data_IF_363214312387
#
_entry.id   IF_363214312387
#
_cell.length_a   1.000
_cell.length_b   1.000
_cell.length_c   1.000
_cell.angle_alpha   90.00
_cell.angle_beta   90.00
_cell.angle_gamma   90.00
#
_symmetry.space_group_name_H-M   'P 1'
#
loop_
_entity.id
_entity.type
_entity.pdbx_description
1 polymer ?
#
# COMPACT_ATOMS: atom_id res chain seq x y z
N UNK A 1 15.12 9.36 8.36
CA UNK A 1 14.27 8.28 7.16
C UNK A 1 15.31 7.33 7.67
N UNK A 2 16.64 6.80 7.28
CA UNK A 2 17.46 5.28 7.38
C UNK A 2 17.05 4.56 8.86
N UNK A 3 16.94 5.83 10.26
CA UNK A 3 16.21 5.26 11.19
C UNK A 3 15.08 5.33 11.19
N UNK A 4 14.06 5.84 10.46
CA UNK A 4 12.65 5.31 10.62
C UNK A 4 12.66 3.93 9.60
N UNK A 5 13.03 4.14 8.57
CA UNK A 5 13.33 2.44 7.52
C UNK A 5 14.20 1.14 8.69
N UNK A 6 14.91 1.64 9.34
CA UNK A 6 15.76 -0.02 10.28
C UNK A 6 14.41 -0.03 11.86
N UNK A 7 13.79 0.95 11.54
CA UNK A 7 13.09 0.40 12.77
C UNK A 7 11.46 0.20 12.54
N UNK A 8 10.71 0.52 11.20
CA UNK A 8 9.97 -0.16 10.85
C UNK A 8 10.29 -1.65 10.25
N UNK A 9 11.78 -1.92 9.67
CA UNK A 9 11.82 -3.30 9.41
C UNK A 9 12.19 -4.12 10.70
N UNK A 10 12.58 -3.56 11.65
CA UNK A 10 12.88 -4.39 13.03
C UNK A 10 11.37 -4.45 13.64
N UNK A 11 10.27 -3.91 13.28
CA UNK A 11 9.34 -3.79 14.10
C UNK A 11 8.59 -5.00 13.39
N UNK A 12 8.57 -5.02 11.47
CA UNK A 12 7.74 -6.00 10.85
C UNK A 12 8.35 -7.04 10.81
N UNK A 13 9.93 -7.97 11.29
CA UNK A 13 10.68 -8.91 10.71
C UNK A 13 9.94 -9.28 11.96
N UNK A 14 9.48 -9.37 13.20
CA UNK A 14 9.72 -9.75 14.42
C UNK A 14 7.81 -10.34 14.35
N UNK A 15 7.01 -9.21 13.47
CA UNK A 15 5.62 -9.96 13.25
C UNK A 15 5.71 -11.18 12.11
N UNK A 16 6.53 -11.19 11.21
CA UNK A 16 6.30 -12.00 10.30
C UNK A 16 7.18 -13.07 10.22
N UNK A 17 8.15 -13.25 11.43
CA UNK A 17 8.66 -14.69 11.33
C UNK A 17 8.06 -15.75 12.06
N UNK A 18 6.54 -15.41 12.44
CA UNK A 18 5.39 -16.30 13.49
C UNK A 18 4.46 -16.53 12.56
N UNK A 19 4.50 -15.87 11.23
CA UNK A 19 3.50 -16.50 10.23
C UNK A 19 3.90 -17.51 9.03
N UNK A 20 5.40 -17.53 9.36
CA UNK A 20 5.86 -18.57 8.05
C UNK A 20 5.88 -19.99 8.47
N UNK A 21 5.26 -20.66 9.42
CA UNK A 21 5.77 -21.92 10.40
C UNK A 21 4.41 -22.66 10.00
N UNK A 22 3.92 -22.65 8.95
CA UNK A 22 2.90 -24.30 8.98
C UNK A 22 2.25 -24.39 7.51
N UNK A 23 3.36 -24.97 6.03
CA UNK A 23 2.79 -25.90 5.15
C UNK A 23 3.18 -27.20 5.60
N UNK A 24 1.72 -27.54 5.85
CA UNK A 24 1.73 -29.38 5.99
C UNK A 24 1.68 -29.75 4.74
N UNK A 25 2.65 -30.79 4.08
CA UNK A 25 2.07 -31.97 3.17
C UNK A 25 2.63 -32.80 3.95
N UNK A 26 1.47 -33.58 4.59
CA UNK A 26 1.28 -35.33 5.04
C UNK A 26 0.39 -35.80 4.41
N UNK A 27 0.58 -36.91 3.66
CA UNK A 27 -0.81 -37.99 3.75
C UNK A 27 0.22 -39.33 2.83
N UNK A 28 1.01 -40.13 3.67
CA UNK A 28 0.60 -41.66 3.81
C UNK A 28 1.09 -42.48 4.78
N UNK A 29 0.81 -42.55 5.78
CA UNK A 29 0.41 -43.92 6.63
C UNK A 29 1.58 -45.02 6.21
N UNK A 30 1.44 -45.93 7.54
CA UNK A 30 1.26 -47.12 8.32
C UNK A 30 2.73 -48.15 8.95
N UNK A 31 2.60 -48.50 10.17
CA UNK A 31 2.90 -49.69 10.81
C UNK A 31 4.27 -49.78 11.11
N UNK A 32 4.91 -49.93 12.43
CA UNK A 32 4.92 -51.18 13.30
C UNK A 32 5.94 -50.51 14.76
N UNK A 33 5.77 -51.08 15.29
CA UNK A 33 6.48 -52.44 16.19
C UNK A 33 7.63 -51.76 17.50
N UNK A 34 7.06 -50.83 18.38
CA UNK A 34 7.98 -51.22 19.82
C UNK A 34 9.30 -51.27 19.66
N UNK A 35 10.19 -51.32 21.02
CA UNK A 35 9.87 -51.45 22.73
C UNK A 35 10.50 -50.36 23.90
N UNK A 36 9.59 -50.38 25.01
CA UNK A 36 10.09 -49.94 26.24
C UNK A 36 11.51 -49.53 26.91
N UNK A 37 11.72 -48.86 27.09
CA UNK A 37 13.01 -47.62 29.04
C UNK A 37 12.10 -47.22 29.70
N UNK A 38 12.37 -47.47 30.84
CA UNK A 38 11.74 -47.01 32.19
C UNK A 38 12.44 -45.54 32.93
N UNK A 39 11.70 -45.09 33.56
CA UNK A 39 11.85 -43.73 34.98
C UNK A 39 12.64 -42.67 34.33
N UNK A 40 12.53 -41.92 34.66
CA UNK A 40 12.36 -40.55 36.12
C UNK A 40 11.82 -39.28 35.88
N UNK A 41 11.16 -39.22 36.92
CA UNK A 41 10.12 -37.87 37.39
C UNK A 41 11.14 -36.83 37.07
N UNK A 42 10.78 -35.98 36.13
CA UNK A 42 11.02 -34.91 35.79
C UNK A 42 10.21 -33.44 36.11
N UNK A 43 10.45 -32.98 37.24
CA UNK A 43 9.65 -31.98 37.89
C UNK A 43 9.39 -30.56 36.73
N UNK A 44 8.15 -30.48 36.24
CA UNK A 44 7.86 -29.63 35.26
C UNK A 44 8.43 -27.79 35.28
N UNK A 45 9.32 -27.68 35.21
CA UNK A 45 9.85 -26.35 35.12
C UNK A 45 9.11 -25.69 33.53
N UNK A 46 8.30 -25.16 33.71
CA UNK A 46 7.96 -23.97 32.59
C UNK A 46 9.10 -23.39 31.78
N UNK A 47 10.21 -22.92 31.16
CA UNK A 47 10.51 -22.39 30.86
C UNK A 47 10.03 -21.16 30.77
N UNK A 48 10.68 -19.89 31.00
CA UNK A 48 10.33 -18.47 31.23
C UNK A 48 9.49 -18.17 29.75
N UNK A 49 10.55 -18.57 28.90
CA UNK A 49 10.00 -18.43 27.62
C UNK A 49 8.48 -18.84 26.54
N UNK A 50 8.42 -20.29 27.09
CA UNK A 50 6.95 -20.90 27.11
C UNK A 50 5.88 -20.80 27.72
N UNK A 51 5.94 -19.80 29.15
CA UNK A 51 5.02 -19.44 29.62
C UNK A 51 4.33 -18.33 29.09
N UNK A 52 5.28 -17.15 28.38
CA UNK A 52 5.11 -16.15 27.51
C UNK A 52 4.32 -16.61 26.45
N UNK A 53 4.26 -17.43 25.54
CA UNK A 53 3.96 -18.25 24.48
C UNK A 53 2.70 -18.59 24.46
N UNK A 54 3.03 -19.08 25.86
CA UNK A 54 0.99 -19.84 26.19
C UNK A 54 0.37 -18.83 26.40
N UNK A 55 0.45 -17.40 27.35
CA UNK A 55 -0.35 -16.33 27.32
C UNK A 55 -0.63 -15.67 26.11
N UNK A 56 0.69 -15.51 25.31
CA UNK A 56 0.28 -14.98 23.72
C UNK A 56 -1.11 -15.65 22.87
N UNK A 57 -0.22 -17.27 23.16
CA UNK A 57 -1.49 -18.50 22.70
C UNK A 57 -3.10 -18.30 22.61
N UNK A 58 -2.88 -17.85 24.67
CA UNK A 58 -4.46 -17.86 24.88
C UNK A 58 -5.17 -16.43 24.68
N UNK A 59 -4.33 -15.50 24.44
CA UNK A 59 -4.62 -14.27 24.14
C UNK A 59 -5.21 -14.04 22.52
N UNK A 60 -4.38 -14.26 22.16
CA UNK A 60 -4.64 -14.51 20.65
C UNK A 60 -5.77 -15.29 20.59
N UNK A 61 -5.87 -16.75 20.65
CA UNK A 61 -7.23 -17.26 20.83
C UNK A 61 -8.30 -16.98 21.25
N UNK A 62 -8.18 -16.22 22.48
CA UNK A 62 -9.19 -15.28 23.19
C UNK A 62 -10.01 -13.76 22.16
N UNK A 63 -8.84 -13.60 21.85
CA UNK A 63 -9.42 -12.43 20.64
C UNK A 63 -10.45 -12.78 19.26
N UNK A 64 -9.26 -14.22 19.03
CA UNK A 64 -10.00 -14.87 17.90
C UNK A 64 -11.57 -15.07 18.14
N UNK A 65 -11.60 -15.82 19.47
CA UNK A 65 -12.96 -16.18 19.87
C UNK A 65 -14.18 -14.84 19.98
N UNK A 66 -13.78 -13.97 20.67
CA UNK A 66 -14.29 -13.01 20.66
C UNK A 66 -14.73 -11.95 19.40
N UNK A 67 -13.83 -11.93 18.66
CA UNK A 67 -14.31 -11.56 17.13
C UNK A 67 -15.30 -12.50 16.92
N UNK A 68 -15.46 -13.90 16.74
CA UNK A 68 -16.03 -14.81 15.54
C UNK A 68 -16.88 -14.95 16.49
N UNK A 69 -17.21 -15.05 17.96
CA UNK A 69 -18.91 -14.43 18.56
C UNK A 69 -19.65 -13.39 18.24
N UNK A 70 -18.87 -12.12 18.15
CA UNK A 70 -19.11 -10.70 17.89
C UNK A 70 -19.88 -11.19 16.32
N UNK A 71 -19.20 -11.63 15.73
CA UNK A 71 -20.03 -12.09 14.15
C UNK A 71 -21.16 -13.12 14.11
N UNK A 72 -21.40 -13.85 15.05
CA UNK A 72 -22.58 -14.78 15.18
C UNK A 72 -23.23 -14.43 15.75
N UNK A 73 -23.53 -13.50 16.69
CA UNK A 73 -24.55 -13.05 17.46
C UNK A 73 -24.47 -11.58 18.30
N UNK A 74 -24.82 -10.74 17.72
CA UNK A 74 -24.51 -9.17 17.88
C UNK A 74 -25.64 -8.52 18.78
N UNK A 75 -26.67 -9.37 19.36
CA UNK A 75 -27.53 -9.32 20.57
C UNK A 75 -27.22 -9.50 21.44
N UNK A 76 -26.41 -10.41 22.21
CA UNK A 76 -25.78 -10.74 23.36
C UNK A 76 -25.39 -10.17 24.36
N UNK A 77 -25.20 -8.82 24.20
CA UNK A 77 -24.28 -7.81 25.22
C UNK A 77 -25.23 -7.04 26.53
N UNK A 78 -26.76 -7.01 25.95
CA UNK A 78 -28.15 -6.47 27.20
C UNK A 78 -28.45 -6.91 27.94
N UNK A 79 -27.69 -8.33 28.43
CA UNK A 79 -28.31 -9.15 29.50
C UNK A 79 -27.47 -9.65 30.63
N UNK A 80 -26.38 -8.78 31.20
CA UNK A 80 -26.10 -9.21 32.63
C UNK A 80 -26.05 -8.38 33.49
N UNK A 81 -26.57 -8.12 34.23
CA UNK A 81 -26.65 -7.29 35.57
C UNK A 81 -25.99 -7.90 37.06
N UNK A 82 -25.04 -7.77 37.14
CA UNK A 82 -23.45 -7.34 38.22
C UNK A 82 -23.68 -9.08 39.53
N UNK A 83 -22.71 -9.14 40.39
CA UNK A 83 -21.84 -7.86 41.07
C UNK A 83 -20.80 -8.52 41.33
N UNK A 84 -19.91 -7.40 41.72
CA UNK A 84 -18.56 -7.08 42.51
C UNK A 84 -17.51 -8.07 42.75
N UNK A 85 -16.44 -7.63 42.05
CA UNK A 85 -15.19 -7.97 43.21
C UNK A 85 -13.53 -8.38 42.33
N UNK A 86 -12.94 -7.40 42.46
CA UNK A 86 -11.34 -8.04 42.00
C UNK A 86 -10.76 -6.84 41.20
N UNK A 87 -9.63 -5.88 41.54
CA UNK A 87 -9.14 -5.62 40.52
C UNK A 87 -8.19 -5.99 39.51
N UNK A 88 -8.33 -5.42 38.62
CA UNK A 88 -7.62 -6.18 37.07
C UNK A 88 -7.85 -4.72 36.57
N UNK A 89 -6.81 -4.20 36.74
CA UNK A 89 -6.34 -3.04 35.95
C UNK A 89 -6.48 -3.28 34.34
N UNK A 90 -7.62 -2.75 33.41
CA UNK A 90 -7.45 -2.84 32.48
C UNK A 90 -6.20 -2.13 31.75
N UNK A 91 -4.81 -3.12 31.72
CA UNK A 91 -3.76 -3.02 31.02
C UNK A 91 -4.82 -2.80 29.15
N UNK A 92 -5.16 -1.95 28.93
CA UNK A 92 -5.14 -1.48 27.61
C UNK A 92 -4.40 -2.03 27.04
N UNK A 93 -4.63 -2.92 25.71
CA UNK A 93 -3.73 -3.29 24.76
C UNK A 93 -2.76 -2.73 24.64
N UNK A 94 -1.68 -2.06 24.53
CA UNK A 94 -0.70 -0.61 23.96
C UNK A 94 -1.21 -0.48 22.82
N UNK A 95 -1.79 0.39 22.85
CA UNK A 95 -1.92 1.23 20.74
C UNK A 95 -0.28 1.36 20.96
N UNK A 96 -0.18 0.44 19.90
CA UNK A 96 1.08 0.52 19.23
C UNK A 96 0.95 1.57 18.59
N UNK A 97 1.20 3.10 19.30
CA UNK A 97 1.36 4.26 18.30
C UNK A 97 2.77 4.24 17.85
N UNK A 98 2.85 4.64 16.21
CA UNK A 98 3.95 4.72 15.40
C UNK A 98 5.28 5.61 16.02
N UNK A 99 6.20 5.38 16.17
CA UNK A 99 7.77 5.90 16.73
C UNK A 99 7.30 7.32 16.42
N UNK A 100 8.44 7.64 17.96
CA UNK A 100 8.72 9.80 17.21
C UNK A 100 9.57 9.58 15.77
N UNK A 101 9.93 8.67 15.68
CA UNK A 101 10.77 8.71 14.55
C UNK A 101 10.09 8.46 13.46
N UNK A 102 9.41 7.50 13.10
CA UNK A 102 8.93 7.33 11.41
C UNK A 102 7.64 8.22 11.97
N UNK A 103 6.92 8.66 12.78
CA UNK A 103 5.74 10.43 12.80
C UNK A 103 6.67 11.08 12.49
N UNK A 104 7.91 11.74 12.47
CA UNK A 104 8.67 12.64 12.34
C UNK A 104 8.81 12.97 11.09
N UNK A 105 8.99 11.70 10.05
CA UNK A 105 9.01 11.63 8.22
C UNK A 105 7.85 12.55 7.83
N UNK A 106 6.92 12.50 7.96
CA UNK A 106 5.70 13.12 7.41
C UNK A 106 5.57 15.11 7.56
N UNK A 107 6.86 15.90 8.31
CA UNK A 107 6.88 16.65 8.09
C UNK A 107 7.62 17.23 7.55
N UNK A 108 8.73 16.13 7.64
CA UNK A 108 10.15 15.90 6.45
C UNK A 108 9.37 15.67 5.22
N UNK A 109 8.84 15.19 5.02
CA UNK A 109 8.81 14.76 3.07
C UNK A 109 7.14 15.75 3.02
N UNK A 110 6.76 16.66 3.40
CA UNK A 110 6.25 17.81 3.28
C UNK A 110 6.93 18.60 3.09
N UNK A 111 7.82 19.00 4.17
CA UNK A 111 8.74 20.16 3.30
C UNK A 111 9.42 19.72 2.45
N UNK A 112 10.22 18.72 1.95
CA UNK A 112 10.67 18.48 0.99
C UNK A 112 10.22 18.66 -0.62
N UNK A 113 8.71 17.97 -0.64
CA UNK A 113 7.42 18.39 -1.35
C UNK A 113 7.22 19.76 -1.99
N UNK A 114 6.72 20.17 -0.93
CA UNK A 114 6.62 21.94 -0.74
C UNK A 114 8.46 22.69 -1.42
N UNK A 115 9.32 22.18 -1.06
CA UNK A 115 10.43 22.79 -2.05
C UNK A 115 10.35 22.31 -3.49
N UNK A 116 9.49 21.38 -3.87
CA UNK A 116 9.61 20.92 -5.55
C UNK A 116 8.66 21.24 -6.25
N UNK A 117 7.17 21.73 -5.54
CA UNK A 117 6.27 22.34 -5.77
C UNK A 117 6.62 23.60 -7.23
N UNK A 118 5.74 23.43 -7.83
CA UNK A 118 5.55 24.45 -9.21
C UNK A 118 6.70 23.98 -9.84
N UNK A 119 7.18 22.70 -10.22
CA UNK A 119 8.07 22.41 -10.80
C UNK A 119 9.70 22.95 -10.34
N UNK A 120 10.07 23.05 -9.68
CA UNK A 120 11.16 23.11 -8.97
C UNK A 120 12.34 22.38 -9.47
N UNK A 121 13.00 23.00 -10.42
CA UNK A 121 13.74 21.58 -11.08
C UNK A 121 14.90 21.95 -10.78
N UNK A 122 15.30 22.88 -9.97
CA UNK A 122 16.55 23.32 -9.24
C UNK A 122 17.00 22.26 -7.83
N UNK A 123 15.79 22.18 -7.13
CA UNK A 123 15.80 21.85 -5.83
C UNK A 123 15.19 20.64 -6.67
N UNK A 124 14.59 20.02 -7.51
CA UNK A 124 14.13 18.83 -7.84
C UNK A 124 15.60 17.95 -8.23
N UNK A 125 16.16 18.56 -9.04
CA UNK A 125 17.86 18.31 -8.91
C UNK A 125 18.48 17.86 -8.09
N UNK A 126 18.41 18.87 -7.12
CA UNK A 126 19.23 19.17 -5.57
C UNK A 126 19.31 18.03 -5.04
N UNK A 127 17.33 17.21 -4.89
CA UNK A 127 17.69 16.29 -4.27
C UNK A 127 17.91 14.74 -4.40
N UNK A 128 18.01 14.63 -5.63
CA UNK A 128 19.31 13.50 -6.53
C UNK A 128 20.79 13.83 -6.71
N UNK A 129 21.39 14.42 -6.54
CA UNK A 129 22.73 14.77 -7.30
C UNK A 129 22.86 16.68 -6.32
N UNK A 130 23.83 16.54 -5.49
CA UNK A 130 23.95 18.26 -4.55
C UNK A 130 25.11 18.53 -5.19
N UNK A 131 26.25 17.93 -6.35
CA UNK A 131 27.10 18.20 -7.30
C UNK A 131 28.26 18.13 -5.47
N UNK A 132 28.28 16.84 -4.55
CA UNK A 132 29.13 16.98 -4.12
C UNK A 132 30.76 15.53 -4.02
N UNK A 133 31.70 15.31 -3.35
CA UNK A 133 32.26 14.68 -3.47
C UNK A 133 31.46 12.96 -3.11
N UNK A 134 30.44 13.14 -1.93
CA UNK A 134 29.56 12.45 -1.76
C UNK A 134 27.94 12.86 -1.98
N UNK A 135 27.40 12.58 -2.89
CA UNK A 135 26.03 12.68 -3.26
C UNK A 135 24.77 11.61 -2.69
N UNK A 136 23.81 12.60 -1.69
CA UNK A 136 22.80 11.89 -1.25
C UNK A 136 21.28 11.58 -1.57
N UNK A 137 20.79 10.85 -2.81
CA UNK A 137 20.14 10.74 -3.66
C UNK A 137 19.05 10.39 -3.02
N UNK A 138 18.03 11.32 -2.61
CA UNK A 138 16.81 11.84 -1.69
C UNK A 138 15.43 10.99 -2.50
N UNK A 139 15.69 10.97 -3.31
CA UNK A 139 14.77 10.89 -4.78
C UNK A 139 14.57 9.03 -4.50
N UNK A 140 15.67 8.27 -4.49
CA UNK A 140 15.47 6.68 -4.18
C UNK A 140 15.66 6.49 -3.24
N UNK A 141 16.31 7.41 -2.02
CA UNK A 141 15.83 6.88 -0.20
C UNK A 141 14.31 7.04 -0.10
N UNK A 142 13.93 7.77 -0.35
CA UNK A 142 12.06 8.02 -0.27
C UNK A 142 11.30 7.02 -0.70
N UNK A 143 11.92 6.60 -2.19
CA UNK A 143 11.32 5.28 -2.37
C UNK A 143 11.22 4.35 -1.76
N UNK A 144 12.59 3.82 -1.38
CA UNK A 144 13.17 3.03 -0.27
C UNK A 144 12.13 2.80 0.73
N UNK A 145 11.99 4.12 1.18
CA UNK A 145 10.94 4.54 2.05
C UNK A 145 9.60 3.95 1.82
N UNK A 146 9.39 3.73 1.21
CA UNK A 146 7.41 3.72 0.62
C UNK A 146 7.38 2.52 0.88
N UNK A 147 8.55 1.88 -0.23
CA UNK A 147 8.70 0.38 0.29
C UNK A 147 8.85 -0.55 1.47
N UNK A 148 9.31 0.33 2.40
CA UNK A 148 9.44 0.12 3.99
C UNK A 148 8.34 -0.38 4.40
N UNK A 149 7.44 1.09 4.43
CA UNK A 149 6.21 1.37 5.42
C UNK A 149 5.36 0.67 4.59
N UNK A 150 5.23 0.00 3.06
CA UNK A 150 4.32 -1.24 2.62
C UNK A 150 4.90 -2.40 2.95
N UNK A 151 5.83 -2.87 3.69
CA UNK A 151 5.91 -4.24 3.97
C UNK A 151 6.53 -4.90 2.60
N UNK A 152 6.72 -4.34 1.89
CA UNK A 152 7.77 -5.13 0.69
C UNK A 152 9.16 -6.13 1.10
N UNK A 153 9.50 -5.87 2.04
CA UNK A 153 10.43 -7.00 2.21
C UNK A 153 10.10 -8.02 2.94
N UNK A 154 9.12 -8.37 2.82
CA UNK A 154 8.44 -10.17 3.22
C UNK A 154 8.18 -10.81 1.78
N UNK A 155 8.59 -10.63 0.89
CA UNK A 155 8.82 -11.28 -0.21
C UNK A 155 7.08 -11.55 -1.21
N UNK A 156 6.18 -10.73 -1.02
CA UNK A 156 5.03 -10.53 -1.40
C UNK A 156 3.89 -9.80 -1.46
N UNK A 157 3.59 -8.79 -2.60
CA UNK A 157 2.98 -7.45 -2.55
C UNK A 157 1.22 -7.88 -2.17
N UNK A 158 1.01 -9.20 -1.99
CA UNK A 158 -0.25 -9.32 -1.71
C UNK A 158 -0.58 -8.98 0.10
N UNK A 159 0.15 -8.53 0.66
CA UNK A 159 0.30 -8.42 2.43
C UNK A 159 -0.22 -6.77 2.73
N UNK A 160 0.22 -5.88 1.27
CA UNK A 160 -0.14 -4.34 1.59
C UNK A 160 -1.07 -4.23 2.80
N UNK A 161 -2.86 -5.11 2.55
CA UNK A 161 -3.60 -4.78 3.86
C UNK A 161 -3.25 -5.05 5.59
N UNK A 162 -2.32 -5.86 5.74
CA UNK A 162 -1.57 -5.96 6.76
C UNK A 162 -0.55 -4.92 7.26
N UNK A 163 0.29 -4.21 6.51
CA UNK A 163 0.97 -3.02 6.52
C UNK A 163 0.50 -1.81 6.94
N UNK A 164 -0.57 -1.30 5.68
CA UNK A 164 -1.53 -0.02 5.77
C UNK A 164 -2.49 -0.20 6.64
N UNK A 165 -3.06 0.99 7.60
CA UNK A 165 -3.85 0.87 8.36
C UNK A 165 -4.09 2.59 8.01
N UNK A 166 -4.78 2.97 9.51
CA UNK A 166 -5.25 4.38 9.21
C UNK A 166 -4.68 4.78 10.09
N UNK A 167 -3.38 4.24 11.05
CA UNK A 167 -3.00 4.79 11.45
C UNK A 167 -1.32 5.18 11.15
N UNK A 168 -1.06 5.16 9.77
CA UNK A 168 -0.20 5.54 8.95
C UNK A 168 -0.25 5.49 7.61
N UNK A 169 -1.45 5.44 6.98
CA UNK A 169 -2.11 5.97 5.71
C UNK A 169 -1.70 7.04 5.16
N UNK A 170 -1.81 8.28 6.60
CA UNK A 170 -1.30 9.74 5.77
C UNK A 170 0.16 9.92 6.20
N UNK A 171 1.13 8.96 6.12
CA UNK A 171 2.40 8.93 5.81
C UNK A 171 2.75 8.36 4.27
N UNK A 172 1.76 7.54 4.07
CA UNK A 172 2.05 6.62 2.90
C UNK A 172 1.53 7.82 1.76
N UNK A 173 0.50 8.46 1.61
CA UNK A 173 0.25 9.41 1.24
C UNK A 173 0.52 10.49 0.93
N UNK A 174 1.59 11.05 1.96
CA UNK A 174 2.32 12.23 2.00
C UNK A 174 4.13 11.61 1.06
N UNK A 175 4.06 9.91 0.98
CA UNK A 175 5.12 9.95 0.51
C UNK A 175 4.86 9.66 -0.98
N UNK A 176 3.75 9.61 -1.30
CA UNK A 176 3.41 9.54 -2.63
C UNK A 176 3.45 10.50 -3.42
N UNK A 177 2.79 11.78 -2.60
CA UNK A 177 3.31 13.07 -3.04
C UNK A 177 4.12 13.83 -3.18
N UNK A 178 5.04 13.70 -2.11
CA UNK A 178 6.57 13.88 -2.07
C UNK A 178 7.15 13.43 -3.32
N UNK A 179 6.94 12.20 -3.62
CA UNK A 179 8.18 11.66 -4.77
C UNK A 179 6.98 12.07 -6.14
N UNK A 180 5.49 12.40 -6.28
CA UNK A 180 4.73 13.28 -7.44
C UNK A 180 5.56 14.34 -7.47
N UNK A 181 5.97 15.25 -6.73
CA UNK A 181 6.09 16.55 -6.98
C UNK A 181 8.07 16.65 -7.52
N UNK A 182 8.71 15.12 -6.80
CA UNK A 182 9.99 15.45 -6.93
C UNK A 182 10.40 14.59 -8.21
N UNK A 183 9.40 14.12 -9.40
CA UNK A 183 9.72 13.63 -10.24
C UNK A 183 8.38 14.52 -11.33
N UNK A 184 7.71 15.18 -10.80
CA UNK A 184 6.71 15.96 -11.75
C UNK A 184 7.42 17.03 -13.17
N UNK A 185 7.04 16.79 -14.37
CA UNK A 185 7.75 17.52 -15.44
C UNK A 185 7.96 18.86 -15.69
N UNK A 186 8.97 19.03 -16.69
CA UNK A 186 9.92 18.33 -17.39
C UNK A 186 11.14 17.88 -16.33
N UNK A 187 11.09 16.29 -15.66
CA UNK A 187 12.52 16.36 -14.44
C UNK A 187 13.02 14.86 -14.98
N UNK A 188 12.93 14.77 -16.34
CA UNK A 188 13.49 12.88 -16.59
C UNK A 188 14.37 12.29 -15.66
N UNK A 189 15.66 12.47 -15.38
CA UNK A 189 16.29 11.85 -14.61
C UNK A 189 16.37 11.56 -13.63
N UNK A 190 14.88 12.10 -12.52
CA UNK A 190 14.13 12.10 -11.52
C UNK A 190 13.05 10.55 -12.23
N UNK A 191 12.34 10.88 -13.10
CA UNK A 191 11.50 9.51 -13.49
C UNK A 191 12.07 8.59 -13.80
N UNK A 192 12.94 8.39 -14.20
CA UNK A 192 14.00 7.06 -14.28
C UNK A 192 14.72 6.49 -13.17
N UNK A 193 15.27 7.24 -12.45
CA UNK A 193 15.64 6.94 -10.90
C UNK A 193 14.66 6.65 -10.34
N UNK A 194 13.50 6.57 -10.47
CA UNK A 194 12.33 6.19 -9.46
C UNK A 194 12.12 4.62 -10.56
N UNK A 195 11.68 4.42 -11.77
CA UNK A 195 11.41 3.69 -12.77
C UNK A 195 12.34 2.12 -12.96
N UNK A 196 13.47 2.63 -12.84
CA UNK A 196 14.54 2.17 -12.94
C UNK A 196 15.14 1.33 -11.85
N UNK A 197 14.86 1.66 -10.23
CA UNK A 197 15.43 1.79 -8.80
C UNK A 197 15.72 -0.06 -8.83
N UNK A 198 16.74 0.00 -8.52
CA UNK A 198 17.02 -1.40 -8.24
C UNK A 198 16.09 -2.40 -7.28
N UNK A 199 15.65 -1.67 -6.38
CA UNK A 199 14.28 -2.17 -5.47
C UNK A 199 13.15 -2.67 -5.86
N UNK A 200 12.81 -2.67 -7.26
CA UNK A 200 11.83 -2.40 -7.89
C UNK A 200 10.33 -1.49 -7.44
N UNK A 201 10.74 -0.50 -6.84
CA UNK A 201 10.11 0.32 -6.63
C UNK A 201 9.10 1.09 -7.16
N UNK A 202 8.48 0.69 -8.39
CA UNK A 202 7.88 0.71 -9.57
C UNK A 202 6.15 0.01 -8.89
N UNK A 203 6.42 -1.59 -8.61
CA UNK A 203 6.17 -2.46 -8.52
C UNK A 203 4.99 -2.46 -6.91
N UNK A 204 5.51 -1.34 -6.18
CA UNK A 204 5.02 -0.97 -5.17
C UNK A 204 3.91 -0.22 -5.43
N UNK A 205 4.03 0.88 -6.31
CA UNK A 205 3.05 1.66 -6.51
C UNK A 205 1.88 1.20 -7.42
N UNK A 206 2.47 -0.18 -7.96
CA UNK A 206 1.64 -0.68 -8.79
C UNK A 206 0.60 -1.34 -8.35
N UNK A 207 1.09 -2.00 -6.64
CA UNK A 207 0.54 -3.31 -5.78
C UNK A 207 -0.58 -2.08 -5.34
N UNK A 208 -0.69 -0.71 -4.80
CA UNK A 208 -1.56 -0.17 -4.38
C UNK A 208 -2.49 0.25 -5.22
N UNK A 209 -1.76 0.36 -6.51
CA UNK A 209 -3.37 0.76 -7.44
C UNK A 209 -4.09 -0.71 -7.59
N UNK A 210 -3.33 -1.63 -7.55
CA UNK A 210 -3.88 -3.66 -8.13
C UNK A 210 -4.69 -4.05 -7.07
N UNK A 211 -4.11 -4.02 -6.09
CA UNK A 211 -4.43 -4.97 -4.83
C UNK A 211 -5.38 -4.35 -4.12
N UNK A 212 -6.16 -5.02 -3.55
CA UNK A 212 -6.85 -4.88 -2.05
C UNK A 212 -6.40 -4.56 -1.11
N UNK A 213 -6.97 -3.48 -0.36
CA UNK A 213 -6.05 -3.35 0.97
C UNK A 213 -7.22 -3.23 2.04
N UNK A 214 -7.39 -4.58 2.29
CA UNK A 214 -7.60 -5.25 3.61
C UNK A 214 -7.20 -5.35 4.25
N UNK A 215 -7.90 -5.00 5.55
CA UNK A 215 -9.21 -4.46 5.96
C UNK A 215 -9.49 -3.05 5.92
N UNK A 216 -8.59 -2.43 5.74
CA UNK A 216 -8.82 -0.89 5.28
C UNK A 216 -9.73 -0.72 4.13
N UNK A 217 -9.79 -1.40 3.19
CA UNK A 217 -10.94 -1.14 2.52
C UNK A 217 -12.77 -1.05 2.67
N UNK A 218 -12.81 -2.73 4.13
CA UNK A 218 -13.83 -2.59 4.14
C UNK A 218 -14.53 -1.84 5.33
N UNK A 219 -13.67 -0.85 5.83
CA UNK A 219 -14.35 0.22 7.13
C UNK A 219 -14.08 1.88 6.35
N UNK A 220 -12.88 1.87 5.79
CA UNK A 220 -12.18 3.29 4.95
C UNK A 220 -11.95 3.40 3.99
N UNK A 221 -12.71 3.11 3.19
CA UNK A 221 -13.25 3.46 1.57
C UNK A 221 -12.36 4.62 1.02
N UNK A 222 -12.88 5.67 1.56
CA UNK A 222 -12.12 7.14 1.34
C UNK A 222 -10.68 6.97 1.08
N UNK A 223 -10.30 6.02 2.33
CA UNK A 223 -8.53 6.52 2.82
C UNK A 223 -7.96 5.60 1.49
N UNK A 224 -8.35 4.19 1.00
CA UNK A 224 -7.99 3.81 -0.18
C UNK A 224 -8.16 4.22 -1.32
N UNK A 225 -9.39 5.06 -1.58
CA UNK A 225 -9.74 5.42 -2.99
C UNK A 225 -8.33 6.88 -2.86
N UNK A 226 -8.49 7.97 -1.95
CA UNK A 226 -6.83 8.45 -1.64
C UNK A 226 -5.34 8.16 -2.35
N UNK A 227 -5.28 6.93 -1.27
CA UNK A 227 -3.98 5.99 -1.68
C UNK A 227 -4.22 6.18 -3.37
N UNK A 228 -5.17 4.65 -4.07
CA UNK A 228 -5.01 4.79 -5.47
C UNK A 228 -5.10 5.77 -6.25
N UNK A 229 -5.94 6.87 -5.95
CA UNK A 229 -5.61 8.25 -6.63
C UNK A 229 -3.97 8.84 -7.13
N UNK A 230 -3.40 8.77 -5.40
CA UNK A 230 -2.25 9.72 -5.34
C UNK A 230 -0.81 8.78 -6.02
N UNK A 231 -1.31 6.99 -5.87
CA UNK A 231 -0.54 5.90 -6.60
C UNK A 231 -0.29 6.61 -8.42
N UNK A 232 -1.52 6.50 -8.64
CA UNK A 232 -1.74 6.94 -9.95
C UNK A 232 -1.51 8.10 -10.55
N UNK A 233 -1.58 9.36 -9.80
CA UNK A 233 -0.71 10.19 -10.22
C UNK A 233 0.69 10.26 -10.41
N UNK A 234 1.17 9.61 -8.91
CA UNK A 234 2.77 9.58 -9.01
C UNK A 234 3.01 8.80 -10.51
N UNK A 235 2.42 7.40 -10.64
CA UNK A 235 2.67 6.50 -12.29
C UNK A 235 2.56 7.46 -13.14
N UNK A 236 1.62 9.05 -13.23
CA UNK A 236 1.24 9.65 -14.70
C UNK A 236 2.54 10.37 -14.80
N UNK A 237 2.79 10.83 -13.70
CA UNK A 237 4.30 12.01 -13.53
C UNK A 237 5.23 11.22 -14.09
N UNK A 238 5.76 10.00 -13.96
CA UNK A 238 6.88 8.85 -14.14
C UNK A 238 6.51 8.73 -16.07
N UNK A 239 5.31 8.77 -16.44
CA UNK A 239 4.85 8.53 -17.67
C UNK A 239 4.80 9.82 -18.55
N UNK A 240 5.03 10.63 -17.99
CA UNK A 240 4.61 12.59 -18.24
C UNK A 240 5.67 12.74 -19.58
N UNK A 241 6.88 12.65 -19.59
CA UNK A 241 7.92 12.85 -21.19
C UNK A 241 7.50 11.49 -21.41
N UNK A 242 7.35 12.69 -23.02
CA UNK A 242 7.33 12.22 -24.12
C UNK A 242 8.37 11.04 -24.71
N UNK A 243 9.68 11.25 -23.95
CA UNK A 243 10.50 10.99 -25.04
C UNK A 243 11.33 9.62 -23.94
N UNK A 244 10.73 9.60 -22.95
CA UNK A 244 11.24 8.48 -22.38
C UNK A 244 9.75 6.90 -22.33
N UNK A 245 10.01 6.31 -23.73
CA UNK A 245 8.87 5.36 -24.31
C UNK A 245 9.38 4.05 -22.86
N UNK A 246 10.74 4.00 -22.74
CA UNK A 246 11.34 2.53 -21.73
C UNK A 246 10.42 2.99 -19.97
N UNK A 247 10.04 4.17 -19.57
CA UNK A 247 9.62 4.11 -18.16
C UNK A 247 8.31 3.83 -18.75
N UNK A 248 7.72 4.10 -19.46
CA UNK A 248 6.22 3.75 -20.06
C UNK A 248 6.37 2.41 -20.54
N UNK A 249 7.35 1.49 -21.38
CA UNK A 249 6.60 0.27 -21.51
C UNK A 249 7.07 -0.94 -19.95
N UNK A 250 7.78 0.03 -19.38
CA UNK A 250 8.39 -1.00 -17.94
C UNK A 250 7.13 -0.92 -17.29
N UNK A 251 6.34 0.43 -16.75
CA UNK A 251 5.19 0.53 -16.35
C UNK A 251 4.21 -0.47 -16.35
N UNK A 252 3.98 -0.32 -17.83
CA UNK A 252 2.34 -1.20 -18.31
C UNK A 252 2.67 -2.44 -18.53
N UNK A 253 4.76 -3.18 -18.40
CA UNK A 253 4.61 -4.58 -18.40
C UNK A 253 4.35 -5.31 -16.84
N UNK A 254 4.82 -4.05 -16.05
CA UNK A 254 4.25 -4.42 -14.58
C UNK A 254 3.18 -4.40 -14.03
N UNK A 255 2.19 -3.89 -14.50
CA UNK A 255 0.57 -3.39 -14.37
C UNK A 255 -0.27 -4.70 -14.97
N UNK A 256 0.35 -5.14 -15.96
CA UNK A 256 -0.64 -6.27 -16.78
C UNK A 256 -1.77 -6.00 -17.27
N UNK A 257 -1.73 -5.57 -18.51
CA UNK A 257 -2.99 -5.07 -19.14
C UNK A 257 -4.62 -5.03 -18.79
N UNK A 258 -4.81 -6.82 -18.73
CA UNK A 258 -6.16 -7.31 -17.82
C UNK A 258 -6.26 -6.66 -16.68
N UNK A 259 -5.33 -6.56 -15.98
CA UNK A 259 -5.72 -6.55 -14.01
C UNK A 259 -5.92 -5.21 -14.18
N UNK A 260 -5.21 -3.84 -14.81
CA UNK A 260 -5.38 -2.33 -15.07
C UNK A 260 -6.67 -2.58 -15.06
N UNK A 261 -6.95 -2.92 -16.32
CA UNK A 261 -8.33 -2.59 -16.86
C UNK A 261 -9.48 -2.98 -16.22
N UNK A 262 -9.86 -4.02 -15.23
CA UNK A 262 -10.35 -4.76 -14.51
C UNK A 262 -10.11 -4.10 -13.18
N UNK A 263 -9.36 -3.48 -12.60
CA UNK A 263 -9.18 -2.55 -11.68
C UNK A 263 -9.82 -0.95 -12.19
N UNK A 264 -9.70 -0.61 -13.01
CA UNK A 264 -10.63 0.63 -14.10
C UNK A 264 -12.22 0.25 -13.74
N UNK A 265 -12.99 -1.06 -14.45
CA UNK A 265 -14.06 -1.31 -14.59
C UNK A 265 -14.61 -0.98 -13.38
N UNK A 266 -13.61 -2.06 -11.69
CA UNK A 266 -14.75 -1.60 -10.88
C UNK A 266 -14.28 -0.38 -10.27
N UNK A 267 -13.78 0.41 -10.31
CA UNK A 267 -13.53 1.90 -10.28
C UNK A 267 -15.07 2.37 -10.78
N UNK A 268 -15.11 2.44 -11.90
CA UNK A 268 -16.35 3.37 -12.59
C UNK A 268 -17.72 2.50 -12.28
N UNK A 269 -17.47 1.32 -11.96
CA UNK A 269 -18.93 0.65 -11.24
C UNK A 269 -19.41 0.82 -9.91
N UNK A 270 -18.38 1.08 -9.29
CA UNK A 270 -18.90 1.55 -8.12
C UNK A 270 -19.03 2.74 -8.00
N UNK A 271 -18.53 3.48 -8.82
CA UNK A 271 -19.01 5.12 -8.97
C UNK A 271 -20.28 5.31 -9.47
N UNK A 272 -20.50 4.45 -10.18
CA UNK A 272 -22.04 4.32 -10.95
C UNK A 272 -23.38 3.77 -9.51
N UNK A 273 -22.95 3.35 -8.92
CA UNK A 273 -23.37 2.76 -7.35
C UNK A 273 -23.54 4.12 -6.14
N UNK A 274 -22.77 4.49 -6.38
CA UNK A 274 -22.79 5.64 -5.43
C UNK A 274 -23.52 6.77 -5.80
N UNK A 275 -23.16 6.99 -7.12
CA UNK A 275 -24.42 7.94 -7.92
C UNK A 275 -25.82 8.04 -7.53
N UNK A 276 -26.53 6.73 -7.42
CA UNK A 276 -27.99 6.55 -7.37
C UNK A 276 -28.00 6.28 -5.77
N UNK A 277 -27.30 6.60 -4.72
CA UNK A 277 -27.17 6.70 -3.20
C UNK A 277 -27.52 8.18 -2.88
N UNK A 278 -28.55 8.49 -2.01
CA UNK A 278 -28.17 10.13 -1.85
C UNK A 278 -27.42 10.68 -0.98
N UNK A 279 -26.22 10.59 -1.52
CA UNK A 279 -24.88 11.27 -0.93
C UNK A 279 -24.50 12.40 -1.05
N UNK A 280 -25.46 13.28 -0.22
CA UNK A 280 -24.78 14.84 -0.12
C UNK A 280 -23.44 14.55 0.77
N UNK A 281 -22.48 14.69 0.31
CA UNK A 281 -20.96 14.54 0.53
C UNK A 281 -21.01 15.64 -0.47
N UNK A 282 -19.95 16.42 0.51
CA UNK A 282 -19.54 17.94 0.18
C UNK A 282 -18.41 17.01 -0.78
N UNK A 283 -18.07 18.20 -2.76
CA UNK A 283 -16.93 17.98 -3.67
C UNK A 283 -15.74 17.66 -3.28
N UNK A 284 -15.30 17.59 -1.92
CA UNK A 284 -13.93 17.58 -1.87
C UNK A 284 -12.78 16.20 -1.51
N UNK A 285 -14.21 15.02 -1.79
CA UNK A 285 -13.31 13.94 -1.58
C UNK A 285 -13.37 13.14 -2.95
N UNK A 286 -11.77 12.26 -2.86
CA UNK A 286 -11.24 11.55 -4.19
C UNK A 286 -12.87 10.36 -4.20
N UNK A 287 -13.83 10.45 -6.00
CA UNK A 287 -14.12 9.70 -5.91
C UNK A 287 -13.74 8.28 -6.36
N UNK A 288 -14.55 6.86 -6.62
CA UNK A 288 -13.86 5.77 -7.41
C UNK A 288 -13.64 6.52 -8.99
N UNK A 289 -14.32 7.31 -9.26
CA UNK A 289 -15.21 7.87 -10.86
C UNK A 289 -13.21 8.32 -11.17
N UNK A 290 -12.89 9.30 -10.27
CA UNK A 290 -11.26 10.07 -9.94
C UNK A 290 -10.77 8.74 -10.20
N UNK A 291 -10.54 7.88 -9.64
CA UNK A 291 -9.44 7.17 -9.64
C UNK A 291 -9.43 6.12 -11.05
N UNK A 292 -10.49 5.94 -11.05
CA UNK A 292 -11.06 4.95 -12.90
C UNK A 292 -10.23 6.16 -13.97
N UNK A 293 -10.60 7.54 -14.11
CA UNK A 293 -10.45 8.29 -14.90
C UNK A 293 -8.54 8.44 -15.04
N UNK A 294 -7.62 8.38 -13.90
CA UNK A 294 -6.43 8.24 -13.72
C UNK A 294 -5.73 6.87 -14.54
N UNK A 295 -6.71 5.65 -13.78
CA UNK A 295 -5.98 4.20 -14.52
C UNK A 295 -6.24 4.67 -15.99
N UNK A 296 -7.47 5.28 -16.84
CA UNK A 296 -8.01 5.53 -18.28
C UNK A 296 -6.52 5.78 -18.73
N UNK A 297 -6.21 7.14 -18.19
CA UNK A 297 -5.24 7.72 -18.58
C UNK A 297 -3.89 7.09 -18.86
N UNK A 298 -3.39 6.41 -17.74
CA UNK A 298 -2.13 5.40 -17.63
C UNK A 298 -1.94 4.30 -18.87
N UNK A 299 -3.28 4.12 -19.36
CA UNK A 299 -4.02 3.16 -19.88
C UNK A 299 -3.49 3.54 -21.50
N UNK A 300 -4.63 4.89 -21.56
CA UNK A 300 -4.17 5.43 -22.25
C UNK A 300 -2.80 5.88 -23.14
N UNK A 301 -2.08 6.60 -22.16
CA UNK A 301 -0.62 7.29 -22.59
C UNK A 301 0.35 5.42 -23.05
N UNK A 302 -0.22 4.77 -22.35
CA UNK A 302 0.15 3.24 -23.13
C UNK A 302 0.04 2.76 -24.44
N UNK A 303 -0.92 3.08 -24.62
CA UNK A 303 -1.77 2.85 -26.23
C UNK A 303 -0.96 3.60 -27.75
N UNK A 304 -0.40 4.44 -27.27
CA UNK A 304 0.62 5.31 -28.52
C UNK A 304 2.22 4.77 -28.53
N UNK A 305 2.50 3.79 -27.82
CA UNK A 305 4.09 2.80 -27.62
C UNK A 305 3.52 1.69 -28.50
N UNK A 306 4.80 1.28 -29.34
CA UNK A 306 4.48 0.42 -30.26
C UNK A 306 5.38 -1.19 -29.61
N UNK A 307 4.35 -1.39 -28.74
CA UNK A 307 4.80 -2.77 -28.07
C UNK A 307 3.74 -3.47 -28.14
N UNK A 308 4.15 -4.74 -27.87
CA UNK A 308 2.72 -6.41 -27.68
C UNK A 308 2.36 -5.66 -26.37
N UNK A 309 2.50 -5.11 -25.16
CA UNK A 309 2.13 -4.61 -24.00
C UNK A 309 0.63 -3.93 -24.35
N UNK A 310 0.98 -3.04 -25.61
CA UNK A 310 0.21 -1.94 -25.89
C UNK A 310 -0.97 -2.20 -26.72
N UNK A 311 -0.31 -2.94 -27.72
CA UNK A 311 -1.70 -3.79 -28.20
C UNK A 311 -2.79 -4.53 -27.80
N UNK A 312 -2.40 -5.19 -26.41
CA UNK A 312 -2.88 -6.11 -25.21
C UNK A 312 -3.58 -5.05 -24.50
N UNK A 313 -3.34 -3.68 -24.05
CA UNK A 313 -4.34 -2.78 -23.07
C UNK A 313 -5.29 -2.26 -24.24
N UNK A 314 -4.64 -1.81 -25.89
CA UNK A 314 -5.88 -1.27 -26.68
C UNK A 314 -6.85 -2.26 -26.86
N UNK A 315 -6.42 -3.39 -26.99
CA UNK A 315 -7.13 -4.81 -27.15
C UNK A 315 -8.36 -4.50 -25.78
N UNK A 316 -7.92 -4.63 -24.37
CA UNK A 316 -8.78 -4.99 -23.20
C UNK A 316 -9.48 -3.57 -23.10
N UNK A 317 -8.64 -2.44 -23.76
CA UNK A 317 -9.66 -0.87 -23.07
C UNK A 317 -10.65 -0.89 -24.03
N UNK A 318 -10.74 -1.13 -25.70
CA UNK A 318 -11.66 -1.18 -26.62
C UNK A 318 -12.90 -1.49 -26.05
N UNK A 319 -13.50 -2.41 -25.55
CA UNK A 319 -14.92 -2.30 -25.17
C UNK A 319 -15.37 -1.98 -23.72
N UNK A 320 -14.38 -0.90 -23.31
CA UNK A 320 -15.11 -0.04 -22.05
C UNK A 320 -15.35 1.33 -22.46
N UNK A 321 -14.51 1.73 -23.45
CA UNK A 321 -14.61 3.11 -24.18
C UNK A 321 -16.19 3.11 -24.40
N UNK A 322 -17.13 2.81 -24.99
CA UNK A 322 -18.20 2.97 -25.05
C UNK A 322 -19.04 3.44 -23.65
N UNK A 323 -18.65 2.82 -22.47
CA UNK A 323 -19.40 2.97 -21.20
C UNK A 323 -18.62 3.59 -20.57
N UNK A 324 -17.13 4.35 -20.54
CA UNK A 324 -16.74 5.16 -19.67
C UNK A 324 -17.03 6.65 -20.18
N UNK A 325 -17.88 7.04 -19.72
CA UNK A 325 -17.71 8.83 -19.80
C UNK A 325 -16.88 9.77 -19.11
N UNK A 326 -15.56 9.88 -20.13
CA UNK A 326 -13.99 10.47 -19.72
C UNK A 326 -14.33 12.00 -19.02
N UNK A 327 -14.40 12.47 -18.03
CA UNK A 327 -14.66 13.79 -17.76
C UNK A 327 -13.30 14.51 -18.06
N UNK A 328 -13.45 15.50 -18.92
CA UNK A 328 -12.52 16.06 -19.83
C UNK A 328 -12.15 17.22 -19.30
N UNK A 329 -13.09 17.23 -17.74
CA UNK A 329 -12.63 18.35 -16.95
C UNK A 329 -11.47 17.89 -15.70
N UNK A 330 -11.53 17.27 -15.33
CA UNK A 330 -10.88 16.10 -15.02
C UNK A 330 -9.69 16.06 -15.64
N UNK A 331 -9.41 15.52 -16.71
CA UNK A 331 -8.46 15.12 -17.60
C UNK A 331 -7.64 16.75 -17.48
N UNK A 332 -8.52 17.41 -17.95
CA UNK A 332 -7.79 19.24 -17.28
C UNK A 332 -7.62 19.53 -16.51
N UNK A 333 -7.94 19.43 -15.22
CA UNK A 333 -6.95 19.39 -13.91
C UNK A 333 -6.10 18.83 -13.83
N UNK A 334 -6.09 17.26 -13.55
CA UNK A 334 -4.71 16.32 -13.66
C UNK A 334 -3.60 16.70 -14.62
N UNK A 335 -3.84 17.26 -16.12
CA UNK A 335 -3.09 17.86 -16.71
C UNK A 335 -2.36 19.16 -15.98
N UNK A 336 -3.24 20.24 -15.52
CA UNK A 336 -2.88 21.32 -14.68
C UNK A 336 -2.28 20.99 -13.76
N UNK A 337 -2.23 19.88 -13.22
CA UNK A 337 -1.60 19.44 -11.95
C UNK A 337 -0.30 18.76 -12.32
N UNK A 338 0.07 18.42 -13.90
CA UNK A 338 1.23 17.34 -13.95
C UNK A 338 2.61 18.17 -15.05
N UNK A 339 1.33 18.95 -15.88
CA UNK A 339 2.35 19.99 -16.43
C UNK A 339 1.47 19.95 -18.13
N UNK A 340 1.97 20.95 -18.87
CA UNK A 340 1.53 20.85 -20.71
C UNK A 340 1.47 20.04 -21.18
N UNK A 341 2.77 19.38 -20.57
CA UNK A 341 3.25 17.94 -22.01
C UNK A 341 2.53 16.63 -21.52
N UNK A 342 1.87 16.45 -20.91
CA UNK A 342 0.33 15.40 -20.40
C UNK A 342 -0.58 15.02 -21.18
N UNK A 343 0.11 15.90 -22.57
CA UNK A 343 -1.67 15.25 -23.26
C UNK A 343 -1.71 13.96 -23.82
N UNK A 344 -2.73 13.36 -23.57
CA UNK A 344 -3.58 12.54 -24.59
C UNK A 344 -3.34 12.94 -26.00
#
# INVERSE_FOLDING_TARGET
MKAAQKEIRSTVTVNTIDLGSKKRDDDNDLMASGPRMRVRDSSLHLKEGMKGQLTEASSATSKAYCVYRREMDPEIDMMCPGPEAGSSEEKSAEEVTMSPTITTMRPILRFLQLLCENHNRELQNFLRNQNNKTNHNLVCETLQFLDCICGSTTGGLGLLGLYINEKNVALVNQTLESLTEYCQGPCHENQTCIATHESNGIDIIIALILNDINPLGKYRMDLVLQLKNNASKLLLAIMESRHDSENAERILFNMRPRELVDVMKNAYNQGLECDHGDAEGGDDGVSPKDVGHNIYILAHQGTHLKSSNAAAVTKCLAPLLPHIRVDFSYIHRIQSLLGDDACL
#
